data_IF_679348206353
#
_entry.id   IF_679348206353
#
_cell.length_a   1.000
_cell.length_b   1.000
_cell.length_c   1.000
_cell.angle_alpha   90.00
_cell.angle_beta   90.00
_cell.angle_gamma   90.00
#
_symmetry.space_group_name_H-M   'P 1'
#
loop_
_entity.id
_entity.type
_entity.pdbx_description
1 polymer ?
#
# COMPACT_ATOMS: atom_id res chain seq x y z
N UNK A 1 11.78 0.71 -55.98
CA UNK A 1 10.38 1.03 -55.10
C UNK A 1 11.02 0.64 -54.10
N UNK A 2 11.30 1.56 -53.04
CA UNK A 2 11.46 0.92 -51.40
C UNK A 2 10.70 2.00 -50.34
N UNK A 3 10.17 0.73 -49.79
CA UNK A 3 9.01 0.92 -49.33
C UNK A 3 9.79 0.84 -47.52
N UNK A 4 10.12 2.15 -46.96
CA UNK A 4 10.62 3.11 -45.68
C UNK A 4 9.18 2.67 -44.71
N UNK A 5 9.70 1.53 -43.90
CA UNK A 5 8.91 1.44 -42.72
C UNK A 5 9.29 1.93 -41.77
N UNK A 6 8.91 2.81 -41.40
CA UNK A 6 9.36 4.05 -39.88
C UNK A 6 8.23 3.67 -38.76
N UNK A 7 8.65 2.21 -38.22
CA UNK A 7 8.24 1.85 -36.91
C UNK A 7 8.42 3.03 -36.21
N UNK A 8 7.67 3.69 -36.01
CA UNK A 8 6.93 4.85 -34.55
C UNK A 8 7.48 4.07 -33.23
N UNK A 9 7.90 3.81 -32.45
CA UNK A 9 8.06 3.50 -31.73
C UNK A 9 7.37 4.30 -30.39
N UNK A 10 5.86 3.88 -30.04
CA UNK A 10 5.04 4.06 -29.06
C UNK A 10 5.78 3.88 -27.81
N UNK A 11 6.56 5.24 -27.38
CA UNK A 11 7.13 5.03 -25.85
C UNK A 11 5.74 5.22 -24.83
N UNK A 12 4.96 4.24 -24.24
CA UNK A 12 4.69 4.38 -23.41
C UNK A 12 5.09 5.39 -22.48
N UNK A 13 4.94 6.34 -22.31
CA UNK A 13 5.04 6.93 -21.21
C UNK A 13 4.67 6.47 -20.25
N UNK A 14 5.86 5.43 -19.33
CA UNK A 14 5.34 5.14 -17.78
C UNK A 14 4.26 6.57 -17.04
N UNK A 15 2.98 6.32 -16.73
CA UNK A 15 2.83 7.38 -15.83
C UNK A 15 3.31 7.69 -14.74
N UNK A 16 4.43 8.26 -14.34
CA UNK A 16 4.77 8.61 -12.86
C UNK A 16 3.20 8.07 -11.63
N UNK A 17 2.98 7.45 -11.13
CA UNK A 17 2.42 7.32 -10.06
C UNK A 17 2.40 8.44 -9.57
N UNK A 18 1.76 8.93 -9.20
CA UNK A 18 1.70 10.26 -7.66
C UNK A 18 2.11 9.15 -6.54
N UNK A 19 3.08 9.78 -6.19
CA UNK A 19 3.87 9.49 -4.24
C UNK A 19 3.70 10.16 -3.32
N UNK A 20 3.21 9.71 -2.28
CA UNK A 20 2.85 10.40 -1.22
C UNK A 20 3.60 9.72 0.08
N UNK A 21 3.20 10.34 1.19
CA UNK A 21 3.92 9.48 2.58
C UNK A 21 3.45 8.14 2.59
N UNK A 22 2.09 7.93 2.09
CA UNK A 22 1.49 6.16 2.10
C UNK A 22 0.88 6.03 1.18
N UNK A 23 0.65 6.83 0.34
CA UNK A 23 -0.13 6.56 -1.26
C UNK A 23 1.17 6.00 -2.21
N UNK A 24 1.43 5.00 -2.63
CA UNK A 24 2.66 4.63 -3.53
C UNK A 24 4.22 4.93 -2.98
N UNK A 25 4.05 5.16 -1.64
CA UNK A 25 5.48 4.95 -1.05
C UNK A 25 6.39 4.51 -1.57
N UNK A 26 7.72 5.25 -1.94
CA UNK A 26 8.54 4.78 -2.58
C UNK A 26 9.63 4.00 -1.04
N UNK A 27 9.37 4.52 0.22
CA UNK A 27 10.06 4.04 1.42
C UNK A 27 9.97 2.32 1.15
N UNK A 28 8.76 1.91 0.74
CA UNK A 28 8.56 0.60 0.70
C UNK A 28 9.62 -0.29 -0.27
N UNK A 29 9.22 0.64 -1.61
CA UNK A 29 10.02 -0.23 -2.30
C UNK A 29 11.78 -0.18 -2.21
N UNK A 30 12.16 0.83 -1.62
CA UNK A 30 13.92 1.26 -1.49
C UNK A 30 14.09 0.48 0.01
N UNK A 31 13.71 0.01 0.91
CA UNK A 31 13.08 -0.84 1.93
C UNK A 31 13.74 -2.01 1.90
N UNK A 32 12.51 -3.08 0.66
CA UNK A 32 12.53 -3.95 -0.08
C UNK A 32 14.13 -4.57 -0.49
N UNK A 33 14.23 -3.35 -1.63
CA UNK A 33 15.73 -3.34 -2.20
C UNK A 33 16.75 -3.54 -1.82
N UNK A 34 16.75 -2.98 -0.49
CA UNK A 34 18.06 -3.00 0.67
C UNK A 34 18.15 -4.33 1.19
N UNK A 35 16.81 -5.22 1.61
CA UNK A 35 16.98 -6.36 2.12
C UNK A 35 17.24 -7.40 0.82
N UNK A 36 16.67 -7.02 -0.21
CA UNK A 36 16.86 -7.86 -1.30
C UNK A 36 18.78 -7.99 -1.51
N UNK A 37 19.64 -7.07 -1.51
CA UNK A 37 21.18 -6.92 -1.39
C UNK A 37 21.79 -7.85 -0.21
N UNK A 38 20.74 -7.73 1.07
CA UNK A 38 21.13 -8.46 2.02
C UNK A 38 21.76 -10.08 2.14
N UNK A 39 23.17 -10.18 3.09
CA UNK A 39 23.71 -11.37 2.69
C UNK A 39 22.93 -12.49 2.96
N UNK A 40 21.93 -12.52 3.97
CA UNK A 40 20.89 -13.27 4.33
C UNK A 40 19.39 -13.32 3.75
N UNK A 41 19.24 -12.77 2.50
CA UNK A 41 17.90 -12.74 2.38
C UNK A 41 17.41 -13.70 1.52
N UNK A 42 15.90 -14.05 2.04
CA UNK A 42 15.57 -15.38 1.67
C UNK A 42 14.27 -14.72 1.06
N UNK A 43 14.11 -15.52 -0.62
CA UNK A 43 13.19 -14.94 -1.42
C UNK A 43 11.74 -15.86 -1.00
N UNK A 44 10.92 -14.95 -0.51
CA UNK A 44 9.62 -15.07 -0.01
C UNK A 44 8.60 -14.86 -1.46
N UNK A 45 8.98 -14.28 -2.26
CA UNK A 45 8.34 -14.16 -3.24
C UNK A 45 6.86 -14.34 -3.76
N UNK A 46 7.25 -15.66 -3.82
CA UNK A 46 6.10 -16.35 -4.07
C UNK A 46 4.51 -16.69 -3.25
N UNK A 47 4.57 -15.91 -2.20
CA UNK A 47 3.43 -15.81 -1.34
C UNK A 47 2.53 -14.54 -2.64
N UNK A 48 3.06 -13.44 -3.31
CA UNK A 48 2.29 -12.27 -4.21
C UNK A 48 1.49 -13.86 -4.83
N UNK A 49 2.01 -15.11 -5.33
CA UNK A 49 0.64 -15.88 -6.16
C UNK A 49 -0.62 -15.79 -5.39
N UNK A 50 -0.19 -16.14 -4.30
CA UNK A 50 -1.24 -16.17 -3.92
C UNK A 50 -2.38 -14.63 -3.32
N UNK A 51 -1.83 -13.93 -3.44
CA UNK A 51 -2.10 -12.57 -2.80
C UNK A 51 -3.45 -11.90 -4.32
N UNK A 52 -2.33 -12.26 -5.76
CA UNK A 52 -2.79 -12.16 -6.36
C UNK A 52 -4.04 -12.89 -6.98
N UNK A 53 -4.00 -14.01 -6.60
CA UNK A 53 -5.58 -15.02 -7.01
C UNK A 53 -6.33 -14.57 -5.99
N UNK A 54 -5.77 -13.49 -4.73
CA UNK A 54 -7.60 -12.80 -4.08
C UNK A 54 -7.44 -11.15 -4.05
N UNK A 55 -6.78 -10.72 -4.81
CA UNK A 55 -6.95 -9.15 -5.32
C UNK A 55 -8.56 -9.75 -6.61
N UNK A 56 -9.28 -8.67 -5.93
CA UNK A 56 -10.28 -8.43 -7.02
C UNK A 56 -11.76 -9.56 -6.16
N UNK A 57 -11.50 -10.40 -5.44
CA UNK A 57 -12.52 -11.17 -4.57
C UNK A 57 -12.69 -10.84 -3.66
N UNK A 58 -13.88 -11.96 -3.15
CA UNK A 58 -14.62 -10.92 -2.29
C UNK A 58 -14.11 -11.88 -0.90
N UNK A 59 -12.73 -12.89 -0.96
CA UNK A 59 -11.91 -13.02 -0.30
C UNK A 59 -10.56 -12.70 0.16
N UNK A 60 -10.95 -11.10 0.17
CA UNK A 60 -9.74 -10.07 -0.16
C UNK A 60 -8.93 -9.65 1.06
N UNK A 61 -9.50 -9.81 2.43
CA UNK A 61 -9.19 -9.72 3.82
C UNK A 61 -8.08 -10.77 3.89
N UNK A 62 -7.21 -10.06 3.99
CA UNK A 62 -5.81 -10.93 4.69
C UNK A 62 -5.19 -10.64 5.47
N UNK A 63 -5.01 -11.83 6.85
CA UNK A 63 -4.35 -11.08 7.93
C UNK A 63 -2.94 -12.70 7.87
N UNK A 64 -1.83 -11.81 8.06
CA UNK A 64 -0.42 -12.35 7.97
C UNK A 64 0.15 -12.45 9.54
N UNK A 65 0.34 -13.85 10.14
CA UNK A 65 0.62 -13.51 11.03
C UNK A 65 1.70 -14.68 11.40
N UNK A 66 2.62 -14.00 12.20
CA UNK A 66 4.30 -14.96 12.16
C UNK A 66 4.81 -13.95 13.51
N UNK A 67 5.47 -15.01 13.97
CA UNK A 67 6.57 -14.28 15.40
C UNK A 67 6.75 -13.31 14.75
N UNK A 68 7.36 -12.52 16.14
CA UNK A 68 8.30 -11.25 15.81
C UNK A 68 9.86 -11.84 15.28
N UNK A 69 10.36 -11.11 14.24
CA UNK A 69 11.90 -11.16 13.95
C UNK A 69 11.49 -12.10 12.89
N UNK A 70 10.52 -12.59 12.35
CA UNK A 70 10.16 -13.54 11.15
C UNK A 70 9.97 -12.82 9.54
N UNK A 71 10.19 -11.61 9.74
CA UNK A 71 10.59 -10.79 8.22
C UNK A 71 9.05 -10.12 7.72
N UNK A 72 8.13 -10.00 9.00
CA UNK A 72 6.57 -9.49 8.46
C UNK A 72 6.65 -7.96 7.83
N UNK A 73 7.58 -7.00 9.07
CA UNK A 73 7.39 -5.95 7.98
C UNK A 73 8.31 -6.23 6.82
N UNK A 74 9.50 -7.06 6.11
CA UNK A 74 9.88 -7.02 4.66
C UNK A 74 8.83 -8.06 4.10
N UNK A 75 8.36 -8.88 4.41
CA UNK A 75 6.98 -9.12 3.43
C UNK A 75 5.60 -7.90 2.84
N UNK A 76 5.63 -6.87 3.74
CA UNK A 76 4.37 -5.90 4.14
C UNK A 76 5.22 -4.84 2.82
N UNK A 77 6.44 -4.60 2.92
CA UNK A 77 7.55 -3.63 2.16
C UNK A 77 7.22 -4.67 0.66
N UNK A 78 7.88 -5.76 0.80
CA UNK A 78 7.62 -6.66 -0.60
C UNK A 78 6.41 -5.94 -1.19
N UNK A 79 5.48 -6.67 -0.68
CA UNK A 79 3.76 -6.18 -1.36
C UNK A 79 3.94 -4.86 -1.91
N UNK A 80 4.01 -3.77 -0.98
CA UNK A 80 3.49 -2.62 -1.39
C UNK A 80 4.71 -2.40 -2.54
N UNK A 81 5.45 -2.67 -2.32
CA UNK A 81 6.35 -2.71 -3.29
C UNK A 81 6.47 -3.23 -4.62
N UNK A 82 5.78 -4.43 -4.79
CA UNK A 82 5.13 -5.20 -5.97
C UNK A 82 3.69 -4.58 -6.62
N UNK A 83 2.84 -4.51 -5.88
CA UNK A 83 1.50 -3.78 -6.61
C UNK A 83 1.85 -2.50 -6.63
N UNK A 84 2.22 -1.43 -6.05
CA UNK A 84 2.50 -0.29 -6.31
C UNK A 84 3.67 0.03 -7.91
N UNK A 85 4.80 -0.85 -7.72
CA UNK A 85 5.80 -0.64 -9.07
C UNK A 85 6.45 0.86 -8.66
N UNK A 86 5.98 1.73 -7.51
CA UNK A 86 7.21 2.68 -6.73
C UNK A 86 8.62 2.65 -6.73
N UNK A 87 9.31 3.85 -7.10
CA UNK A 87 10.50 3.38 -6.79
C UNK A 87 11.35 2.43 -8.28
N UNK A 88 12.54 2.29 -8.22
CA UNK A 88 13.18 1.54 -9.06
C UNK A 88 13.20 -0.47 -8.70
N UNK A 89 12.13 -0.71 -8.23
CA UNK A 89 12.36 -2.28 -7.39
C UNK A 89 11.43 -2.77 -8.66
N UNK A 90 11.45 -2.58 -9.87
CA UNK A 90 11.06 -3.75 -10.81
C UNK A 90 11.84 -4.52 -10.86
N UNK A 91 13.57 -4.33 -11.14
CA UNK A 91 14.84 -5.09 -11.79
C UNK A 91 14.83 -6.21 -10.38
N UNK A 92 14.30 -5.77 -9.15
CA UNK A 92 14.51 -6.38 -7.77
C UNK A 92 13.59 -7.77 -8.36
N UNK A 93 12.32 -7.62 -8.63
CA UNK A 93 11.43 -8.88 -8.68
C UNK A 93 11.52 -9.11 -9.90
N UNK A 94 12.25 -8.87 -11.11
CA UNK A 94 13.08 -9.74 -11.93
C UNK A 94 14.04 -10.75 -11.98
N UNK A 95 14.36 -10.79 -10.85
CA UNK A 95 15.41 -11.81 -10.27
C UNK A 95 14.93 -12.69 -9.05
N UNK A 96 14.07 -12.85 -8.84
CA UNK A 96 13.16 -12.96 -7.74
C UNK A 96 11.86 -14.56 -8.61
N UNK A 97 11.92 -15.53 -7.49
CA UNK A 97 10.71 -16.59 -8.06
C UNK A 97 9.31 -16.12 -8.78
N UNK A 98 8.87 -15.30 -8.33
CA UNK A 98 7.62 -14.69 -8.94
C UNK A 98 7.82 -14.26 -10.31
N UNK A 99 8.83 -13.61 -10.72
CA UNK A 99 8.77 -13.61 -12.46
C UNK A 99 8.57 -14.57 -13.33
N UNK A 100 8.96 -15.85 -12.54
CA UNK A 100 8.47 -16.91 -13.28
C UNK A 100 7.10 -17.05 -13.49
N UNK A 101 5.71 -16.31 -12.70
CA UNK A 101 4.19 -16.06 -12.91
C UNK A 101 3.98 -15.85 -14.03
N UNK A 102 2.73 -16.51 -14.71
CA UNK A 102 2.66 -15.77 -15.55
C UNK A 102 1.63 -14.55 -15.69
N UNK A 103 1.22 -14.72 -14.58
CA UNK A 103 0.28 -13.40 -13.99
C UNK A 103 0.63 -12.25 -13.42
N UNK A 104 2.71 -12.57 -13.30
CA UNK A 104 3.59 -11.28 -12.78
C UNK A 104 3.18 -9.72 -13.57
N UNK A 105 3.10 -9.92 -14.91
CA UNK A 105 2.55 -8.60 -15.90
C UNK A 105 1.43 -7.73 -15.77
N UNK A 106 0.66 -8.99 -15.41
CA UNK A 106 -0.61 -8.43 -15.20
C UNK A 106 -0.94 -7.46 -13.87
N UNK A 107 0.19 -7.87 -12.91
CA UNK A 107 0.03 -7.21 -11.27
C UNK A 107 1.08 -6.75 -11.16
N UNK A 108 2.07 -6.81 -11.63
CA UNK A 108 3.20 -5.78 -10.99
C UNK A 108 3.34 -4.35 -11.05
N UNK A 109 3.23 -3.33 -10.48
CA UNK A 109 3.55 -1.96 -10.49
C UNK A 109 1.39 -1.35 -10.96
N UNK A 110 0.31 -2.24 -11.02
CA UNK A 110 -0.59 -1.88 -11.75
C UNK A 110 -1.02 -1.72 -10.62
N UNK A 111 -1.25 -1.24 -9.51
CA UNK A 111 -2.51 -0.83 -7.99
C UNK A 111 -1.94 0.21 -7.54
N UNK A 112 -2.74 1.41 -7.09
CA UNK A 112 -2.26 1.88 -6.42
C UNK A 112 -2.18 1.68 -4.75
N UNK A 113 -1.53 1.49 -4.08
CA UNK A 113 -1.09 0.65 -2.68
C UNK A 113 -1.21 1.89 -1.68
N UNK A 114 -1.65 2.01 -0.49
CA UNK A 114 -1.63 2.53 0.52
C UNK A 114 -0.93 1.73 1.07
N UNK A 115 0.19 2.37 2.08
CA UNK A 115 1.04 1.11 2.78
C UNK A 115 1.15 2.19 4.26
N UNK A 116 1.30 1.48 5.38
CA UNK A 116 0.94 2.65 6.25
C UNK A 116 1.71 1.47 7.72
N UNK A 117 2.64 1.96 7.67
CA UNK A 117 3.52 1.47 9.60
C UNK A 117 3.00 2.21 10.37
N UNK A 118 1.85 1.33 11.26
CA UNK A 118 1.34 1.69 11.97
C UNK A 118 2.13 2.29 13.63
N UNK A 119 3.17 1.72 13.57
CA UNK A 119 4.16 1.98 14.64
C UNK A 119 4.41 3.26 15.05
N UNK A 120 4.08 4.54 14.01
CA UNK A 120 5.29 5.13 13.36
C UNK A 120 4.06 6.49 14.92
N UNK A 121 4.67 6.95 15.38
CA UNK A 121 4.06 8.30 16.62
C UNK A 121 4.56 9.58 15.77
N UNK A 122 3.74 10.12 16.28
CA UNK A 122 4.22 11.85 16.45
C UNK A 122 5.34 12.06 17.32
N UNK A 123 5.72 13.56 17.04
CA UNK A 123 6.27 13.98 17.53
C UNK A 123 5.38 14.44 18.84
N UNK A 124 6.25 13.96 20.41
CA UNK A 124 5.59 14.07 21.86
C UNK A 124 4.19 13.66 21.91
N UNK A 125 4.00 12.56 20.76
CA UNK A 125 2.44 11.76 20.72
C UNK A 125 2.28 11.55 23.09
N UNK A 126 1.02 12.14 22.91
CA UNK A 126 0.59 11.98 24.76
C UNK A 126 -0.82 11.21 24.37
N UNK A 127 -1.72 11.13 23.39
CA UNK A 127 -3.24 10.95 23.43
C UNK A 127 -3.07 9.96 21.98
N UNK A 128 -4.33 9.45 21.96
CA UNK A 128 -5.09 8.98 20.86
C UNK A 128 -5.36 9.76 19.46
N UNK A 129 -5.75 10.85 20.03
CA UNK A 129 -6.31 11.61 18.80
C UNK A 129 -5.13 12.15 18.18
N UNK A 130 -4.37 12.31 18.60
CA UNK A 130 -2.94 12.99 17.83
C UNK A 130 -2.09 11.64 17.51
N UNK A 131 -2.03 10.93 17.44
CA UNK A 131 -2.21 9.71 17.16
C UNK A 131 -2.54 9.67 15.20
N UNK A 132 -4.06 9.56 15.68
CA UNK A 132 -4.64 9.20 14.86
C UNK A 132 -5.07 10.54 13.69
N UNK A 133 -4.96 11.65 14.36
CA UNK A 133 -5.00 12.73 13.39
C UNK A 133 -3.94 12.65 12.16
N UNK A 134 -2.60 12.46 12.93
CA UNK A 134 -0.99 12.05 11.87
C UNK A 134 -1.53 11.21 10.74
N UNK A 135 -1.95 9.92 11.22
CA UNK A 135 -2.37 8.64 10.04
C UNK A 135 -3.23 10.04 8.85
N UNK A 136 -4.43 10.58 9.16
CA UNK A 136 -5.54 10.67 8.70
C UNK A 136 -5.20 12.50 7.60
N UNK A 137 -4.24 13.06 8.55
CA UNK A 137 -4.15 13.96 7.61
C UNK A 137 -3.33 13.75 6.89
N UNK A 138 -2.39 12.53 6.76
CA UNK A 138 -1.00 12.30 5.69
C UNK A 138 -2.10 11.44 4.33
N UNK A 139 -3.01 10.52 4.75
CA UNK A 139 -3.90 9.96 3.81
C UNK A 139 -4.47 11.51 2.65
N UNK A 140 -5.42 11.68 4.03
CA UNK A 140 -5.79 12.86 3.22
C UNK A 140 -5.26 13.80 2.06
N UNK A 141 -4.10 14.46 2.59
CA UNK A 141 -2.93 14.61 2.07
C UNK A 141 -2.91 14.29 0.25
N UNK A 142 -2.41 12.86 0.36
CA UNK A 142 -1.67 12.06 -0.46
C UNK A 142 -2.80 12.19 -1.12
N UNK A 143 -4.34 11.66 -1.06
CA UNK A 143 -5.38 11.67 -1.87
C UNK A 143 -5.52 12.76 -2.61
N UNK A 144 -5.72 14.11 -1.71
CA UNK A 144 -5.90 15.56 -2.54
C UNK A 144 -4.75 16.11 -3.39
N UNK A 145 -3.36 15.31 -3.09
CA UNK A 145 -2.52 15.75 -4.43
C UNK A 145 -2.91 14.63 -5.57
N UNK A 146 -2.94 13.46 -5.38
CA UNK A 146 -2.79 12.42 -6.53
C UNK A 146 -4.34 12.30 -7.23
N UNK A 147 -5.25 13.12 -6.78
CA UNK A 147 -6.33 12.75 -6.82
C UNK A 147 -7.07 14.25 -7.85
N UNK A 148 -6.84 15.25 -7.93
CA UNK A 148 -7.35 16.70 -7.74
C UNK A 148 -8.89 16.30 -8.28
N UNK A 149 -9.30 15.33 -9.21
CA UNK A 149 -10.51 15.32 -9.42
C UNK A 149 -11.45 14.98 -8.97
N UNK A 150 -11.72 14.69 -7.45
CA UNK A 150 -12.14 14.04 -6.82
C UNK A 150 -12.76 15.23 -6.12
N UNK A 151 -11.59 16.18 -5.98
CA UNK A 151 -12.70 17.71 -5.21
C UNK A 151 -12.19 17.42 -3.79
N UNK A 152 -11.70 16.90 -3.02
CA UNK A 152 -11.35 16.30 -1.50
C UNK A 152 -11.12 17.30 -0.98
N UNK A 153 -12.07 17.48 0.24
CA UNK A 153 -11.59 18.47 1.31
C UNK A 153 -10.99 18.09 2.87
N UNK A 154 -10.08 19.22 3.09
CA UNK A 154 -9.10 18.48 4.44
C UNK A 154 -10.12 18.50 5.27
N UNK A 155 -11.44 18.40 5.82
CA UNK A 155 -12.27 18.33 6.41
C UNK A 155 -12.96 16.88 6.46
N UNK A 156 -12.67 16.41 4.77
CA UNK A 156 -13.18 15.17 4.74
C UNK A 156 -12.71 13.81 5.94
N UNK A 157 -13.78 13.05 6.37
CA UNK A 157 -13.41 11.80 6.89
C UNK A 157 -12.30 11.21 5.80
N UNK A 158 -11.43 10.38 5.86
CA UNK A 158 -10.62 9.76 4.81
C UNK A 158 -11.58 8.76 4.09
N UNK A 159 -12.46 8.09 4.74
CA UNK A 159 -13.46 7.04 4.11
C UNK A 159 -14.15 8.10 2.77
N UNK A 160 -14.82 8.78 3.20
CA UNK A 160 -15.50 9.49 2.24
C UNK A 160 -14.38 10.30 1.46
N UNK A 161 -13.08 10.65 1.67
CA UNK A 161 -12.41 11.24 0.47
C UNK A 161 -11.35 9.38 -0.73
N UNK A 162 -11.77 8.51 0.23
CA UNK A 162 -11.82 7.11 -0.53
C UNK A 162 -12.43 6.94 -1.65
N UNK A 163 -13.98 7.46 -1.38
CA UNK A 163 -14.99 7.18 -1.75
C UNK A 163 -15.60 8.15 -2.71
N UNK A 164 -14.55 9.43 -2.91
CA UNK A 164 -14.99 9.93 -4.07
C UNK A 164 -13.79 10.40 -4.77
N UNK A 165 -12.34 9.42 -4.48
CA UNK A 165 -11.78 9.03 -5.80
C UNK A 165 -11.92 8.18 -6.18
N UNK A 166 -13.26 7.00 -5.83
CA UNK A 166 -13.84 6.11 -6.68
C UNK A 166 -14.78 6.46 -7.13
N UNK A 167 -15.43 7.39 -7.10
CA UNK A 167 -16.98 8.23 -8.19
C UNK A 167 -16.30 8.76 -9.10
N UNK A 168 -15.30 9.56 -8.54
CA UNK A 168 -14.55 10.51 -9.74
C UNK A 168 -13.05 9.63 -10.80
N UNK A 169 -12.70 8.57 -10.85
CA UNK A 169 -11.83 8.46 -11.34
C UNK A 169 -12.27 6.92 -11.26
N UNK A 170 -13.31 6.60 -11.95
CA UNK A 170 -13.88 5.26 -12.86
C UNK A 170 -13.43 3.61 -11.88
N UNK A 171 -14.59 3.71 -10.69
CA UNK A 171 -14.17 2.65 -9.88
C UNK A 171 -12.89 2.31 -9.10
N UNK A 172 -12.05 3.64 -9.32
CA UNK A 172 -10.89 3.32 -8.75
C UNK A 172 -10.64 2.49 -7.33
N UNK A 173 -9.49 1.45 -7.11
CA UNK A 173 -9.64 0.96 -5.97
C UNK A 173 -8.14 1.46 -5.53
N UNK A 174 -8.09 0.44 -4.07
CA UNK A 174 -6.46 0.58 -3.41
C UNK A 174 -6.37 -0.69 -3.24
N UNK A 175 -4.92 -1.00 -3.09
CA UNK A 175 -4.75 -2.46 -1.95
C UNK A 175 -4.37 -1.59 -0.49
N UNK A 176 -4.47 -2.00 0.56
CA UNK A 176 -4.23 -1.52 1.65
C UNK A 176 -3.31 -2.53 2.51
N UNK A 177 -2.10 -2.16 2.50
CA UNK A 177 -1.17 -3.04 3.60
C UNK A 177 -0.59 -1.90 4.45
N UNK A 178 -1.10 -2.67 5.87
CA UNK A 178 -0.94 -2.05 7.06
C UNK A 178 0.13 -3.22 7.87
N UNK A 179 0.93 -2.12 8.37
CA UNK A 179 1.98 -3.11 9.39
C UNK A 179 2.05 -2.49 11.07
N UNK A 180 1.91 -3.84 11.84
CA UNK A 180 2.25 -3.03 13.08
C UNK A 180 0.69 -2.57 13.64
N UNK A 181 -0.47 -2.95 13.02
CA UNK A 181 -1.50 -2.42 13.13
C UNK A 181 -2.04 -2.49 14.80
N UNK A 182 -1.59 -3.15 15.62
CA UNK A 182 -1.99 -3.60 17.13
C UNK A 182 -0.62 -2.96 17.96
N UNK A 183 0.33 -2.14 17.40
CA UNK A 183 1.15 -1.20 18.44
C UNK A 183 0.06 -0.29 18.83
N UNK A 184 -0.54 0.12 18.85
CA UNK A 184 -1.33 1.13 19.31
C UNK A 184 -2.14 0.82 20.98
N UNK A 185 -2.72 -0.74 21.11
CA UNK A 185 -2.88 -1.40 21.88
C UNK A 185 -1.68 -1.31 23.24
N UNK A 186 -0.57 -1.27 22.80
CA UNK A 186 -0.01 -1.53 23.89
C UNK A 186 0.76 0.09 24.20
N UNK A 187 0.24 1.26 24.01
CA UNK A 187 0.44 2.27 24.82
C UNK A 187 -0.35 2.82 25.94
N UNK A 188 0.87 3.59 26.86
CA UNK A 188 -0.06 3.98 28.11
C UNK A 188 -0.98 4.73 28.39
N UNK A 189 -0.83 5.48 27.03
CA UNK A 189 -2.21 6.86 26.92
C UNK A 189 -2.94 6.37 26.06
N UNK A 190 -3.33 4.75 25.82
CA UNK A 190 -4.42 4.55 24.87
C UNK A 190 -5.54 3.60 26.28
N UNK A 191 -6.95 4.04 26.18
CA UNK A 191 -8.47 4.01 26.99
C UNK A 191 -8.24 2.73 26.57
N UNK A 192 -9.71 1.86 26.77
CA UNK A 192 -10.06 0.71 26.05
C UNK A 192 -11.43 1.50 25.30
N UNK A 193 -11.63 3.03 25.35
CA UNK A 193 -12.34 3.88 24.50
C UNK A 193 -11.92 3.97 23.32
N UNK A 194 -10.63 4.49 23.54
CA UNK A 194 -9.62 4.60 22.52
C UNK A 194 -9.58 3.50 21.26
N UNK A 195 -9.45 2.21 21.91
CA UNK A 195 -9.41 1.16 21.58
C UNK A 195 -10.23 0.43 20.29
N UNK A 196 -11.72 0.92 20.96
CA UNK A 196 -13.12 0.92 20.35
C UNK A 196 -12.94 1.68 18.90
N UNK A 197 -12.59 3.06 19.23
CA UNK A 197 -12.52 3.99 18.33
C UNK A 197 -11.92 3.71 17.03
N UNK A 198 -10.58 3.17 17.55
CA UNK A 198 -9.24 2.59 16.56
C UNK A 198 -10.00 1.64 15.94
N UNK A 199 -10.70 0.73 16.34
CA UNK A 199 -11.26 -0.88 15.20
C UNK A 199 -12.21 0.09 14.29
N UNK A 200 -13.19 0.61 14.87
CA UNK A 200 -13.82 1.48 13.97
C UNK A 200 -13.58 2.25 12.72
N UNK A 201 -12.77 3.21 13.20
CA UNK A 201 -12.04 3.63 11.96
C UNK A 201 -11.10 2.74 11.42
N UNK A 202 -10.20 1.72 11.67
CA UNK A 202 -9.90 0.83 10.37
C UNK A 202 -11.23 0.37 10.03
N UNK A 203 -11.86 -0.47 10.21
CA UNK A 203 -13.28 -0.82 9.98
C UNK A 203 -14.35 0.21 8.90
N UNK A 204 -14.15 0.89 9.37
CA UNK A 204 -14.47 2.47 8.31
C UNK A 204 -13.79 2.45 7.09
N UNK A 205 -12.15 2.81 7.26
CA UNK A 205 -11.32 3.01 6.30
C UNK A 205 -11.28 1.72 5.01
N UNK A 206 -11.12 0.39 5.80
CA UNK A 206 -11.28 -0.73 5.18
C UNK A 206 -12.77 -1.54 4.51
N UNK A 207 -14.25 -0.41 4.60
CA UNK A 207 -15.00 -0.93 4.27
C UNK A 207 -15.87 -0.03 3.07
N UNK A 208 -15.23 -1.38 2.43
CA UNK A 208 -16.23 -1.02 0.44
C UNK A 208 -15.49 -0.38 -0.93
N UNK A 209 -14.58 0.00 -0.81
CA UNK A 209 -13.89 0.81 -1.63
C UNK A 209 -12.30 0.21 -1.69
N UNK A 210 -11.81 -0.79 -1.03
CA UNK A 210 -10.92 -1.38 -0.93
C UNK A 210 -10.63 -2.93 -1.99
N UNK A 211 -9.33 -2.95 -2.35
CA UNK A 211 -8.96 -4.28 -2.76
C UNK A 211 -8.54 -5.03 -1.31
N UNK A 212 -8.00 -6.01 -1.94
CA UNK A 212 -7.50 -6.66 -0.39
C UNK A 212 -7.11 -6.00 0.35
N UNK A 213 -6.97 -6.28 1.55
CA UNK A 213 -6.41 -5.72 3.04
C UNK A 213 -5.47 -7.09 3.29
N UNK A 214 -4.39 -6.27 3.50
CA UNK A 214 -3.22 -7.12 4.22
C UNK A 214 -2.76 -6.42 5.54
N UNK A 215 -3.01 -7.26 6.85
CA UNK A 215 -2.61 -7.05 7.69
C UNK A 215 -1.65 -8.07 8.15
N UNK A 216 -0.42 -7.43 8.77
CA UNK A 216 0.93 -8.04 9.49
C UNK A 216 1.05 -7.71 10.74
N UNK A 217 0.60 -8.80 11.73
CA UNK A 217 0.92 -8.48 13.15
C UNK A 217 2.16 -9.07 13.77
#
# INVERSE_FOLDING_TARGET
MQVNWRLSGIITRKEHKNVGNYLNTETAADTYSREFYSPYFVDKSLLLEQLMARVETSTNYICITRPRRFGKSVMANMIAAFFSGAGHVQDVFEKLKIAASDKYQDYAGKYDVVFVSLNELPRKCTSYEQYIERIENRLLKDLIDAYPKAEIQKEDAVWDAFSAVYHAYDSKRFIFVLDEWDFIFHRDFVTLRDRKEYIDFLSNLLKGKAYPELFTE
#
